data_IF_928162052845
#
_entry.id   IF_928162052845
#
_cell.length_a   1.000
_cell.length_b   1.000
_cell.length_c   1.000
_cell.angle_alpha   90.00
_cell.angle_beta   90.00
_cell.angle_gamma   90.00
#
_symmetry.space_group_name_H-M   'P 1'
#
loop_
_entity.id
_entity.type
_entity.pdbx_description
1 polymer ?
#
# COMPACT_ATOMS: atom_id res chain seq x y z
N UNK A 1 0.86 15.49 2.27
CA UNK A 1 1.23 14.86 1.09
C UNK A 1 0.04 14.88 0.20
N UNK A 2 -0.75 16.04 0.05
CA UNK A 2 -2.22 16.31 -0.24
C UNK A 2 -1.81 17.88 -0.74
N UNK A 3 -0.46 18.35 -0.76
CA UNK A 3 -0.56 19.93 -1.86
C UNK A 3 -0.54 19.58 -3.59
N UNK A 4 -1.70 20.25 -3.90
CA UNK A 4 -2.48 19.83 -4.82
C UNK A 4 -1.50 20.97 -5.98
N UNK A 5 -0.49 21.72 -5.54
CA UNK A 5 0.20 22.91 -6.10
C UNK A 5 2.05 22.49 -6.25
N UNK A 6 1.89 21.54 -5.57
CA UNK A 6 3.64 20.59 -5.78
C UNK A 6 3.37 19.74 -7.43
N UNK A 7 3.91 20.26 -7.83
CA UNK A 7 4.27 19.49 -9.12
C UNK A 7 4.90 18.25 -8.98
N UNK A 8 4.74 16.95 -8.70
CA UNK A 8 5.01 15.48 -8.85
C UNK A 8 6.71 15.54 -9.42
N UNK A 9 7.92 15.77 -8.92
CA UNK A 9 8.88 15.46 -9.38
C UNK A 9 9.17 14.40 -10.11
N UNK A 10 8.15 13.01 -9.11
CA UNK A 10 8.31 11.83 -9.10
C UNK A 10 7.77 11.33 -10.20
N UNK A 11 6.36 11.86 -10.96
CA UNK A 11 5.78 11.78 -12.01
C UNK A 11 7.15 12.14 -13.40
N UNK A 12 7.66 13.42 -13.26
CA UNK A 12 8.75 13.78 -14.18
C UNK A 12 9.99 13.12 -14.30
N UNK A 13 9.90 11.91 -12.83
CA UNK A 13 11.67 11.41 -13.46
C UNK A 13 10.99 9.94 -13.39
N UNK A 14 10.07 9.06 -14.11
CA UNK A 14 9.62 7.95 -14.17
C UNK A 14 9.80 6.96 -12.95
N UNK A 15 10.01 7.05 -11.66
CA UNK A 15 10.62 5.87 -11.03
C UNK A 15 9.20 5.75 -10.06
N UNK A 16 9.22 4.66 -9.45
CA UNK A 16 8.23 4.33 -8.31
C UNK A 16 7.97 4.49 -6.98
N UNK A 17 7.34 4.90 -6.56
CA UNK A 17 7.10 5.85 -4.84
C UNK A 17 7.02 4.15 -3.74
N UNK A 18 7.67 4.67 -2.98
CA UNK A 18 7.70 3.17 -2.00
C UNK A 18 7.16 4.30 -0.63
N UNK A 19 5.81 3.60 -0.43
CA UNK A 19 5.36 4.28 0.75
C UNK A 19 5.78 3.44 1.96
N UNK A 20 6.22 3.67 3.11
CA UNK A 20 6.46 2.54 4.57
C UNK A 20 5.78 4.07 5.72
N UNK A 21 5.49 3.48 6.68
CA UNK A 21 4.98 3.81 7.63
C UNK A 21 6.11 4.42 8.56
N UNK A 22 6.05 5.47 9.52
CA UNK A 22 6.78 5.83 10.11
C UNK A 22 6.26 5.81 12.14
N UNK A 23 7.00 5.01 12.69
CA UNK A 23 6.93 5.40 14.21
C UNK A 23 6.03 6.13 15.32
N UNK A 24 6.46 7.10 15.08
CA UNK A 24 6.65 8.82 15.42
C UNK A 24 6.31 9.89 14.44
N UNK A 25 5.85 9.28 13.48
CA UNK A 25 5.43 10.25 12.59
C UNK A 25 6.50 11.30 12.15
N UNK A 26 6.79 12.10 10.94
CA UNK A 26 8.03 13.30 11.06
C UNK A 26 8.40 14.02 12.29
N UNK A 27 7.22 14.37 13.05
CA UNK A 27 7.20 15.39 13.96
C UNK A 27 7.17 15.12 15.22
N UNK A 28 7.68 13.83 15.84
CA UNK A 28 7.82 13.45 17.36
C UNK A 28 6.87 11.84 17.71
N UNK A 29 6.36 11.50 19.10
CA UNK A 29 5.38 10.38 19.23
C UNK A 29 4.38 10.74 18.93
N UNK A 30 3.56 8.99 18.70
CA UNK A 30 2.51 8.92 18.13
C UNK A 30 1.33 10.14 18.84
N UNK A 31 0.54 10.61 18.09
CA UNK A 31 -0.26 11.27 18.61
C UNK A 31 -1.37 11.15 19.41
N UNK A 32 -2.02 9.58 19.11
CA UNK A 32 -2.73 8.64 20.00
C UNK A 32 -1.99 8.03 20.91
N UNK A 33 -2.04 8.93 22.13
CA UNK A 33 -1.91 7.74 23.70
C UNK A 33 -2.11 6.24 23.79
N UNK A 34 -3.15 6.06 22.99
CA UNK A 34 -3.30 4.38 23.64
C UNK A 34 -2.27 3.62 22.19
N UNK A 35 -1.46 4.17 21.57
CA UNK A 35 -0.90 2.99 20.63
C UNK A 35 0.79 4.13 21.42
N UNK A 36 1.06 4.35 22.57
CA UNK A 36 2.67 4.82 23.19
C UNK A 36 2.73 3.40 24.05
N UNK A 37 1.99 2.80 24.29
CA UNK A 37 2.16 1.22 25.04
C UNK A 37 2.45 -0.16 24.00
N UNK A 38 3.07 -0.99 24.50
CA UNK A 38 3.65 -2.10 24.18
C UNK A 38 4.30 -1.96 22.70
N UNK A 39 4.17 -0.81 21.96
CA UNK A 39 4.73 -0.89 21.01
C UNK A 39 3.68 -0.69 20.01
N UNK A 40 2.53 -0.45 20.73
CA UNK A 40 1.35 -0.41 19.63
C UNK A 40 1.23 0.64 18.10
N UNK A 41 1.97 1.57 18.23
CA UNK A 41 2.74 2.59 17.60
C UNK A 41 3.12 1.66 16.16
N UNK A 42 4.21 0.70 16.42
CA UNK A 42 4.42 0.10 15.27
C UNK A 42 3.53 -1.25 14.92
N UNK A 43 3.02 -1.92 15.46
CA UNK A 43 2.21 -3.04 15.42
C UNK A 43 0.42 -3.21 15.29
N UNK A 44 0.23 -1.57 15.49
CA UNK A 44 -0.84 -1.88 15.12
C UNK A 44 -1.30 0.30 14.24
N UNK A 45 -0.10 0.28 14.57
CA UNK A 45 -0.09 1.75 13.91
C UNK A 45 -0.09 2.06 12.61
N UNK A 46 1.31 1.56 12.43
CA UNK A 46 2.29 0.66 10.77
C UNK A 46 0.77 0.39 9.68
N UNK A 47 0.27 -0.76 10.17
CA UNK A 47 -0.71 -1.38 9.25
C UNK A 47 -2.42 0.08 9.46
N UNK A 48 -2.25 0.46 10.15
CA UNK A 48 -3.30 1.67 10.30
C UNK A 48 -3.04 2.91 9.35
N UNK A 49 -1.55 3.44 9.51
CA UNK A 49 -1.01 4.19 8.29
C UNK A 49 -1.33 3.96 6.89
N UNK A 50 -0.86 2.51 6.93
CA UNK A 50 -0.98 2.34 5.31
C UNK A 50 -2.29 1.88 4.93
N UNK A 51 -3.35 1.40 5.72
CA UNK A 51 -4.52 1.86 5.07
C UNK A 51 -4.77 2.62 5.05
N UNK A 52 -4.71 3.48 5.77
CA UNK A 52 -5.25 5.18 5.38
C UNK A 52 -4.91 5.79 4.50
N UNK A 53 -3.48 5.64 3.90
CA UNK A 53 -2.70 5.80 2.75
C UNK A 53 -3.07 5.31 1.50
N UNK A 54 -3.63 4.01 1.47
CA UNK A 54 -4.36 3.16 0.59
C UNK A 54 -5.20 4.11 0.33
N UNK A 55 -6.53 4.35 1.44
CA UNK A 55 -7.95 5.11 1.47
C UNK A 55 -7.55 6.38 -0.01
N UNK A 56 -6.59 7.41 1.47
CA UNK A 56 -6.44 8.55 0.72
C UNK A 56 -5.70 9.17 -0.94
N UNK A 57 -4.96 7.84 -1.04
CA UNK A 57 -4.90 7.58 -2.85
C UNK A 57 -5.53 7.60 -3.53
N UNK A 58 -6.91 6.45 -3.25
CA UNK A 58 -7.69 6.16 -4.00
C UNK A 58 -8.77 7.68 -4.07
N UNK A 59 -9.30 7.57 -2.59
CA UNK A 59 -10.83 8.35 -1.97
C UNK A 59 -10.13 10.10 -2.71
N UNK A 60 -8.57 10.83 -2.59
CA UNK A 60 -8.45 11.45 -2.77
C UNK A 60 -7.92 11.86 -4.15
N UNK A 61 -8.55 10.63 -5.50
CA UNK A 61 -8.45 10.74 -6.34
C UNK A 61 -6.42 11.01 -7.40
N UNK A 62 -5.89 10.70 -6.14
CA UNK A 62 -4.64 10.72 -7.05
C UNK A 62 -4.35 9.55 -8.05
N UNK A 63 -4.61 8.97 -7.99
CA UNK A 63 -4.66 8.26 -9.05
C UNK A 63 -4.98 7.66 -10.01
N UNK A 64 -6.21 9.00 -10.35
CA UNK A 64 -6.84 9.34 -11.04
C UNK A 64 -6.00 10.42 -11.91
N UNK A 65 -5.83 11.47 -11.62
CA UNK A 65 -5.12 12.43 -11.68
C UNK A 65 -4.02 12.36 -12.09
N UNK A 66 -2.84 11.57 -12.05
CA UNK A 66 -1.85 10.25 -11.69
C UNK A 66 -1.96 9.34 -12.60
N UNK A 67 -2.12 8.82 -13.21
CA UNK A 67 -2.50 6.92 -14.07
C UNK A 67 -0.97 6.86 -14.16
N UNK A 68 -0.16 7.57 -14.56
CA UNK A 68 1.28 6.57 -14.79
C UNK A 68 2.07 6.28 -13.24
N UNK A 69 1.90 7.36 -12.54
CA UNK A 69 2.34 6.84 -11.01
C UNK A 69 2.16 5.43 -10.56
N UNK A 70 3.58 4.88 -10.23
CA UNK A 70 3.83 3.62 -9.38
C UNK A 70 3.50 3.78 -7.97
N UNK A 71 2.74 3.02 -7.65
CA UNK A 71 3.15 3.04 -6.12
C UNK A 71 3.07 1.96 -5.03
N UNK A 72 4.48 1.33 -4.53
CA UNK A 72 4.33 0.61 -3.56
C UNK A 72 3.81 0.51 -2.28
N UNK A 73 3.15 0.14 -1.45
CA UNK A 73 2.93 0.07 -0.07
C UNK A 73 3.74 -0.92 0.74
N UNK A 74 4.21 -0.98 1.75
CA UNK A 74 4.39 -1.76 2.63
C UNK A 74 3.82 -2.53 3.16
N UNK A 75 4.15 -3.68 3.69
CA UNK A 75 3.52 -4.76 4.85
C UNK A 75 2.11 -5.29 4.54
N UNK A 76 1.83 -5.28 3.12
CA UNK A 76 0.55 -6.09 2.47
C UNK A 76 -0.37 -4.29 2.09
N UNK A 77 -0.24 -3.53 2.53
CA UNK A 77 -0.62 -2.28 2.95
C UNK A 77 -1.75 -2.08 3.82
N UNK A 78 -0.89 -3.13 4.47
CA UNK A 78 -1.74 -3.14 6.21
C UNK A 78 -2.74 -3.83 6.38
N UNK A 79 -4.00 -3.29 6.67
CA UNK A 79 -5.11 -4.02 6.78
C UNK A 79 -6.08 -3.87 5.67
N UNK A 80 -5.42 -3.79 4.18
CA UNK A 80 -6.04 -3.16 3.16
C UNK A 80 -6.59 -4.63 2.49
N UNK A 81 -6.62 -6.08 3.14
CA UNK A 81 -6.74 -6.93 2.42
C UNK A 81 -7.77 -7.39 3.15
N UNK A 82 -8.30 -6.91 4.57
CA UNK A 82 -9.29 -7.42 5.92
C UNK A 82 -9.91 -5.79 5.53
N UNK A 83 -9.80 -4.92 5.08
CA UNK A 83 -10.87 -3.91 5.21
C UNK A 83 -11.33 -3.67 3.85
N UNK A 84 -11.23 -4.30 2.43
CA UNK A 84 -11.25 -4.28 0.66
C UNK A 84 -13.08 -3.76 0.82
N UNK A 85 -13.86 -4.82 1.77
CA UNK A 85 -14.98 -4.31 1.23
C UNK A 85 -15.69 -3.49 1.87
N UNK A 86 -15.14 -3.38 3.15
CA UNK A 86 -15.93 -1.61 3.90
C UNK A 86 -15.47 -0.62 2.87
N UNK A 87 -14.28 -0.28 2.45
CA UNK A 87 -13.42 0.68 1.81
C UNK A 87 -14.06 1.02 0.56
N UNK A 88 -14.69 -0.69 -0.35
CA UNK A 88 -15.09 -0.72 -1.58
C UNK A 88 -16.27 0.20 -1.23
N UNK A 89 -17.31 -0.10 -0.61
CA UNK A 89 -18.88 0.21 -0.10
C UNK A 89 -18.47 1.66 0.36
N UNK A 90 -17.34 2.46 1.27
CA UNK A 90 -17.19 3.72 1.81
C UNK A 90 -17.68 4.32 0.26
N UNK A 91 -16.28 4.04 -0.73
CA UNK A 91 -16.24 4.71 -1.84
C UNK A 91 -17.44 4.89 -2.69
N UNK A 92 -18.20 3.55 -2.98
CA UNK A 92 -19.97 3.67 -3.58
C UNK A 92 -20.71 4.51 -2.66
N UNK A 93 -20.85 4.53 -1.48
CA UNK A 93 -22.19 5.53 -0.46
C UNK A 93 -21.60 6.33 0.10
N UNK A 94 -20.36 6.65 0.52
CA UNK A 94 -20.22 7.90 1.36
C UNK A 94 -20.55 9.40 0.38
N UNK A 95 -21.12 10.33 1.21
CA UNK A 95 -21.38 11.88 0.67
C UNK A 95 -20.49 12.49 -0.20
N UNK A 96 -18.65 12.03 0.60
CA UNK A 96 -17.96 12.92 0.30
C UNK A 96 -17.21 12.05 -1.33
N UNK A 97 -17.62 10.57 -1.73
CA UNK A 97 -17.36 10.09 -2.62
C UNK A 97 -17.68 10.97 -3.76
N UNK A 98 -17.14 10.96 -4.83
CA UNK A 98 -17.29 11.78 -6.42
C UNK A 98 -17.80 10.49 -7.21
N UNK A 99 -18.78 11.46 -8.22
CA UNK A 99 -19.33 10.39 -8.80
C UNK A 99 -18.83 8.95 -10.02
N UNK A 100 -17.50 9.94 -10.27
CA UNK A 100 -16.78 8.90 -10.78
C UNK A 100 -16.52 7.86 -9.59
N UNK A 101 -15.86 7.81 -8.68
CA UNK A 101 -15.05 6.86 -7.72
C UNK A 101 -16.48 5.98 -7.13
N UNK A 102 -17.69 6.37 -7.02
CA UNK A 102 -19.27 5.32 -7.05
C UNK A 102 -19.15 5.20 -8.18
N UNK A 103 -18.83 4.92 -9.22
CA UNK A 103 -19.25 3.82 -10.46
C UNK A 103 -18.95 2.58 -10.22
N UNK A 104 -19.67 1.34 -10.70
CA UNK A 104 -19.32 0.16 -10.62
C UNK A 104 -17.68 -0.43 -10.87
N UNK A 105 -17.13 -0.69 -9.79
CA UNK A 105 -15.50 -1.45 -10.75
C UNK A 105 -14.62 -0.09 -9.91
N UNK A 106 -15.25 1.01 -10.06
CA UNK A 106 -13.55 2.26 -10.48
C UNK A 106 -12.99 1.94 -9.01
N UNK A 107 -13.71 1.67 -7.87
CA UNK A 107 -12.79 1.50 -6.34
C UNK A 107 -11.92 0.10 -6.99
N UNK A 108 -11.91 -0.64 -7.43
CA UNK A 108 -11.10 -1.88 -7.65
C UNK A 108 -10.48 -2.06 -8.72
N UNK A 109 -10.53 -1.12 -10.17
CA UNK A 109 -9.51 -0.58 -10.58
C UNK A 109 -8.44 0.51 -10.66
N UNK A 110 -8.85 1.10 -9.20
CA UNK A 110 -7.74 1.75 -8.72
C UNK A 110 -7.14 1.39 -7.15
N UNK A 111 -7.68 0.21 -6.63
CA UNK A 111 -6.77 -0.70 -6.04
C UNK A 111 -5.94 -1.53 -6.77
N UNK A 112 -6.46 -2.43 -7.89
CA UNK A 112 -5.59 -3.29 -8.77
C UNK A 112 -4.16 -2.00 -9.12
N UNK A 113 -4.27 -0.72 -9.22
CA UNK A 113 -3.26 -0.28 -9.76
C UNK A 113 -2.17 0.09 -8.89
N UNK A 114 -2.13 -0.24 -7.88
CA UNK A 114 -1.46 -0.16 -6.19
C UNK A 114 -0.57 -1.13 -6.45
N UNK A 115 0.81 -1.09 -5.78
CA UNK A 115 1.61 -2.36 -5.62
C UNK A 115 1.62 -2.67 -4.29
N UNK A 116 1.90 -3.80 -3.94
CA UNK A 116 2.11 -4.13 -2.11
C UNK A 116 2.95 -5.07 -1.83
N UNK A 117 4.04 -4.84 -0.95
CA UNK A 117 4.63 -6.02 -0.69
C UNK A 117 4.33 -6.94 -0.23
N UNK A 118 4.53 -8.43 -0.08
CA UNK A 118 4.27 -9.37 0.36
C UNK A 118 4.43 -9.72 2.13
N UNK A 119 4.82 -8.72 2.52
CA UNK A 119 5.69 -9.00 4.56
C UNK A 119 4.45 -8.85 4.54
N UNK A 120 3.62 -9.89 5.04
CA UNK A 120 2.32 -10.13 6.07
C UNK A 120 2.79 -11.15 6.85
N UNK A 121 2.58 -11.06 8.04
CA UNK A 121 2.80 -12.08 8.71
C UNK A 121 2.35 -13.64 9.14
N UNK A 122 1.50 -14.33 8.58
CA UNK A 122 0.83 -15.11 7.72
C UNK A 122 0.35 -15.59 7.21
N UNK A 123 -0.13 -17.01 6.68
CA UNK A 123 -0.04 -17.39 5.12
C UNK A 123 -1.84 -16.73 4.77
N UNK A 124 -2.82 -17.26 5.32
CA UNK A 124 -3.87 -16.73 5.80
C UNK A 124 -4.21 -15.06 5.48
N UNK A 125 -3.06 -14.07 5.93
CA UNK A 125 -3.71 -12.64 5.96
C UNK A 125 -2.88 -12.24 3.93
N UNK A 126 -1.86 -13.26 3.81
CA UNK A 126 -0.95 -13.69 2.55
C UNK A 126 -2.63 -13.66 1.33
N UNK A 127 -2.85 -14.74 1.34
CA UNK A 127 -3.99 -15.40 0.90
C UNK A 127 -5.30 -14.43 0.91
N UNK A 128 -5.63 -13.53 1.88
CA UNK A 128 -6.87 -12.54 1.95
C UNK A 128 -6.08 -11.26 1.06
N UNK A 129 -5.08 -11.05 1.31
CA UNK A 129 -4.59 -9.77 0.33
C UNK A 129 -4.37 -10.08 -1.69
N UNK A 130 -3.69 -11.24 -1.43
CA UNK A 130 -3.82 -11.68 -3.36
C UNK A 130 -5.34 -11.78 -3.47
N UNK A 131 -6.52 -12.38 -3.06
CA UNK A 131 -7.66 -12.52 -2.80
C UNK A 131 -8.20 -10.83 -3.63
N UNK A 132 -7.98 -10.14 -2.82
CA UNK A 132 -8.41 -8.37 -3.11
C UNK A 132 -7.80 -7.66 -3.58
N UNK A 133 -6.50 -7.92 -4.39
CA UNK A 133 -5.77 -6.89 -5.15
C UNK A 133 -4.98 -7.66 -6.37
N UNK A 134 -4.37 -7.05 -7.51
CA UNK A 134 -3.68 -7.25 -8.27
C UNK A 134 -2.39 -7.80 -8.04
N UNK A 135 -2.44 -9.28 -8.43
CA UNK A 135 -0.83 -10.31 -7.86
C UNK A 135 -0.11 -10.15 -8.66
N UNK A 136 -0.14 -9.63 -10.18
CA UNK A 136 0.72 -9.38 -11.07
C UNK A 136 1.75 -7.80 -10.64
N UNK A 137 1.15 -6.98 -9.55
CA UNK A 137 1.06 -6.15 -8.76
C UNK A 137 2.09 -6.52 -7.17
N UNK A 138 1.97 -7.62 -7.07
CA UNK A 138 2.93 -8.18 -5.73
C UNK A 138 4.51 -8.23 -5.90
N UNK A 139 5.09 -7.79 -4.65
CA UNK A 139 6.74 -8.07 -4.81
C UNK A 139 7.02 -8.56 -3.45
N UNK A 140 7.92 -9.21 -3.50
CA UNK A 140 8.34 -9.63 -2.52
C UNK A 140 9.07 -8.52 -1.69
N UNK A 141 8.64 -8.78 -0.18
CA UNK A 141 8.99 -7.87 0.73
C UNK A 141 9.45 -8.96 2.11
N UNK A 142 10.78 -8.47 2.53
CA UNK A 142 11.32 -9.36 4.31
C UNK A 142 11.24 -8.96 5.08
N UNK A 143 10.86 -7.29 5.13
CA UNK A 143 11.56 -6.23 6.28
C UNK A 143 12.87 -6.11 6.97
N UNK A 144 14.01 -6.49 5.64
CA UNK A 144 15.27 -6.31 6.01
C UNK A 144 15.59 -5.71 7.25
N UNK A 145 16.49 -6.23 8.32
CA UNK A 145 17.05 -5.60 9.02
C UNK A 145 15.42 -4.75 10.16
N UNK A 146 14.50 -5.18 10.30
CA UNK A 146 13.30 -5.35 10.95
C UNK A 146 13.18 -6.06 12.32
N UNK A 147 12.43 -5.16 12.96
CA UNK A 147 12.49 -6.51 14.44
C UNK A 147 11.87 -7.27 14.00
N UNK A 148 11.25 -7.57 12.94
CA UNK A 148 9.84 -8.81 12.42
C UNK A 148 10.50 -9.42 11.03
N UNK A 149 11.54 -8.58 11.36
CA UNK A 149 12.22 -10.04 9.78
C UNK A 149 12.25 -11.39 9.73
N UNK A 150 11.65 -12.11 9.50
CA UNK A 150 11.74 -13.70 9.51
C UNK A 150 12.28 -14.42 8.57
N UNK A 151 12.84 -15.33 9.00
CA UNK A 151 13.73 -16.17 8.07
C UNK A 151 13.38 -16.81 6.38
N UNK A 152 12.94 -16.19 5.87
CA UNK A 152 13.23 -16.64 4.59
C UNK A 152 14.16 -17.27 3.84
N UNK A 153 13.54 -18.37 2.95
CA UNK A 153 14.54 -18.88 1.39
C UNK A 153 14.37 -17.74 0.66
N UNK A 154 15.12 -16.29 1.01
CA UNK A 154 14.41 -15.85 -0.38
C UNK A 154 14.77 -15.51 -1.36
N UNK A 155 15.40 -16.89 -2.05
CA UNK A 155 15.75 -17.18 -3.36
C UNK A 155 14.06 -17.72 -4.10
N UNK A 156 13.78 -18.62 -3.34
CA UNK A 156 12.74 -19.51 -3.79
C UNK A 156 11.49 -18.71 -3.51
N UNK A 157 11.11 -18.29 -2.33
CA UNK A 157 10.18 -17.29 -1.93
C UNK A 157 9.78 -15.89 -2.66
N UNK A 158 10.83 -15.38 -3.18
CA UNK A 158 11.08 -14.19 -3.85
C UNK A 158 10.74 -14.48 -5.43
N UNK A 159 10.94 -15.81 -6.28
CA UNK A 159 11.11 -16.16 -7.20
C UNK A 159 9.75 -16.10 -7.98
N UNK A 160 8.92 -16.42 -7.16
CA UNK A 160 7.20 -15.84 -7.76
C UNK A 160 7.00 -14.93 -8.41
N UNK A 161 7.62 -13.27 -7.35
CA UNK A 161 7.54 -12.01 -8.01
C UNK A 161 8.42 -11.28 -8.39
N UNK A 162 9.76 -11.96 -8.94
CA UNK A 162 10.97 -11.49 -9.69
C UNK A 162 10.20 -10.91 -10.93
N UNK A 163 9.43 -11.47 -11.72
CA UNK A 163 9.11 -10.23 -12.84
C UNK A 163 8.37 -9.18 -12.38
N UNK A 164 7.33 -9.09 -11.35
CA UNK A 164 6.49 -8.06 -10.87
C UNK A 164 7.11 -7.13 -10.62
N UNK A 165 8.79 -7.13 -9.49
CA UNK A 165 9.83 -6.33 -9.05
C UNK A 165 10.54 -6.18 -10.43
N UNK A 166 10.51 -6.63 -11.53
CA UNK A 166 11.80 -6.39 -12.45
C UNK A 166 10.72 -4.87 -13.09
N UNK A 167 9.40 -5.48 -13.16
CA UNK A 167 8.17 -3.86 -14.02
C UNK A 167 8.45 -2.70 -13.36
N UNK A 168 8.19 -3.11 -11.94
CA UNK A 168 7.77 -2.17 -10.58
C UNK A 168 9.53 -1.09 -10.61
N UNK A 169 10.61 -1.64 -10.87
CA UNK A 169 11.36 -1.36 -10.69
C UNK A 169 12.43 -1.10 -12.08
N UNK A 170 11.62 -0.88 -13.06
CA UNK A 170 11.75 -0.70 -14.56
C UNK A 170 13.23 -1.36 -15.21
N UNK A 171 13.56 -2.32 -14.56
CA UNK A 171 14.97 -3.00 -14.54
C UNK A 171 14.79 -3.05 -15.92
N UNK A 172 15.93 -3.06 -16.75
CA UNK A 172 16.56 -3.55 -18.29
C UNK A 172 15.90 -5.45 -18.33
N UNK A 173 15.33 -5.74 -19.27
CA UNK A 173 15.15 -7.03 -19.51
C UNK A 173 13.14 -7.52 -19.14
N UNK A 174 12.65 -6.50 -18.06
CA UNK A 174 11.81 -6.92 -17.72
C UNK A 174 10.39 -7.14 -18.96
#
# INVERSE_FOLDING_TARGET
WTNPDNPLTIVALDVPLFIHPAPAGIDGPSGDANLRQFDLDIIVGFAAQETIAVCTLIYGGVLQRHPELDICLSHGGGATGYAYGRMKMAAQKRPWASAELRADGTFDELLHRLWFDTHVHAGDSLELLKKNVNNERLVFGTNFAGWDQQDYNVRDEAKPYTKNAQLLLRAAGA
#
